data_IF_852650182398
#
_entry.id   IF_852650182398
#
_cell.length_a   1.000
_cell.length_b   1.000
_cell.length_c   1.000
_cell.angle_alpha   90.00
_cell.angle_beta   90.00
_cell.angle_gamma   90.00
#
_symmetry.space_group_name_H-M   'P 1'
#
loop_
_entity.id
_entity.type
_entity.pdbx_description
1 polymer ?
#
# COMPACT_ATOMS: atom_id res chain seq x y z
N UNK A 1 -24.36 -10.95 27.82
CA UNK A 1 -23.75 -9.58 27.31
C UNK A 1 -24.74 -8.78 26.20
N UNK A 2 -24.89 -7.48 26.74
CA UNK A 2 -24.95 -5.93 26.17
C UNK A 2 -23.79 -6.14 25.35
N UNK A 3 -23.61 -6.91 23.85
CA UNK A 3 -22.60 -6.37 23.18
C UNK A 3 -22.70 -4.93 22.66
N UNK A 4 -21.65 -4.24 23.06
CA UNK A 4 -21.82 -2.23 23.03
C UNK A 4 -21.89 -2.05 21.16
N UNK A 5 -23.36 -2.33 20.91
CA UNK A 5 -23.12 -2.08 19.66
C UNK A 5 -22.64 -0.38 18.56
N UNK A 6 -22.17 0.44 19.67
CA UNK A 6 -21.74 2.23 19.81
C UNK A 6 -21.20 2.47 20.67
N UNK A 7 -20.30 3.34 20.04
CA UNK A 7 -19.10 4.18 20.87
C UNK A 7 -19.39 5.54 20.99
N UNK A 8 -19.32 6.35 21.72
CA UNK A 8 -19.61 7.57 21.94
C UNK A 8 -18.24 7.99 22.07
N UNK A 9 -17.78 9.43 21.79
CA UNK A 9 -16.38 10.05 21.58
C UNK A 9 -17.14 10.88 21.39
N UNK A 10 -16.19 11.78 22.97
CA UNK A 10 -16.14 13.53 22.34
C UNK A 10 -15.00 14.26 22.08
N UNK A 11 -14.79 15.14 20.97
CA UNK A 11 -13.68 15.67 20.73
C UNK A 11 -13.60 16.86 20.08
N UNK A 12 -13.45 18.11 20.42
CA UNK A 12 -13.47 19.31 20.64
C UNK A 12 -14.90 19.63 20.64
N UNK A 13 -15.48 19.51 21.32
CA UNK A 13 -16.97 19.74 22.22
C UNK A 13 -17.70 19.07 21.52
N UNK A 14 -17.28 17.90 20.17
CA UNK A 14 -18.20 17.63 19.79
C UNK A 14 -18.60 15.68 19.76
N UNK A 15 -19.57 15.43 19.98
CA UNK A 15 -20.04 14.27 20.43
C UNK A 15 -20.45 13.41 18.81
N UNK A 16 -19.32 12.56 18.85
CA UNK A 16 -19.77 11.35 17.44
C UNK A 16 -20.11 10.70 18.48
N UNK A 17 -20.59 9.39 17.27
CA UNK A 17 -21.38 8.28 17.51
C UNK A 17 -20.71 6.92 16.45
N UNK A 18 -20.01 6.18 17.34
CA UNK A 18 -19.32 5.20 15.83
C UNK A 18 -19.77 3.90 16.21
N UNK A 19 -20.39 3.29 15.00
CA UNK A 19 -20.88 1.70 14.99
C UNK A 19 -19.18 0.93 16.34
N UNK A 20 -19.33 0.12 17.17
CA UNK A 20 -18.56 -0.32 17.42
C UNK A 20 -16.94 -0.89 16.55
N UNK A 21 -17.70 -1.99 15.74
CA UNK A 21 -16.96 -2.63 14.89
C UNK A 21 -16.30 -1.82 13.90
N UNK A 22 -16.29 -0.77 13.11
CA UNK A 22 -16.16 0.36 12.74
C UNK A 22 -14.55 1.48 13.53
N UNK A 23 -15.49 1.36 14.88
CA UNK A 23 -14.45 2.26 15.52
C UNK A 23 -13.13 1.60 15.88
N UNK A 24 -13.11 -0.05 16.24
CA UNK A 24 -12.26 -0.91 16.76
C UNK A 24 -11.29 -1.10 14.62
N UNK A 25 -11.82 -1.08 14.16
CA UNK A 25 -11.75 -1.37 12.72
C UNK A 25 -10.16 -0.14 12.22
N UNK A 26 -10.74 0.69 12.68
CA UNK A 26 -10.17 2.40 11.91
C UNK A 26 -9.00 2.42 13.26
N UNK A 27 -9.36 2.25 14.21
CA UNK A 27 -7.93 2.36 15.62
C UNK A 27 -7.09 1.24 15.07
N UNK A 28 -7.30 -0.19 14.78
CA UNK A 28 -6.48 -1.05 14.13
C UNK A 28 -5.75 -0.65 13.37
N UNK A 29 -6.43 -0.40 12.13
CA UNK A 29 -5.63 0.04 10.88
C UNK A 29 -5.06 1.53 11.09
N UNK A 30 -5.06 1.97 12.01
CA UNK A 30 -4.10 3.40 11.87
C UNK A 30 -2.93 2.40 12.85
N UNK A 31 -2.81 1.94 14.07
CA UNK A 31 -1.89 1.09 14.67
C UNK A 31 -1.14 0.81 13.75
N UNK A 32 -1.60 -0.42 12.71
CA UNK A 32 -0.99 -1.32 11.82
C UNK A 32 -0.15 -0.16 10.89
N UNK A 33 -0.36 0.76 10.23
CA UNK A 33 0.18 1.35 9.74
C UNK A 33 1.15 2.71 10.62
N UNK A 34 1.12 2.57 11.79
CA UNK A 34 1.96 3.12 12.68
C UNK A 34 2.92 1.95 12.65
N UNK A 35 2.98 0.90 13.08
CA UNK A 35 3.93 -0.08 12.88
C UNK A 35 4.76 -0.02 11.85
N UNK A 36 3.91 -0.23 10.89
CA UNK A 36 4.61 -0.57 9.31
C UNK A 36 5.46 0.23 8.49
N UNK A 37 5.30 1.70 9.45
CA UNK A 37 5.60 2.36 9.05
C UNK A 37 7.50 2.84 9.63
N UNK A 38 8.15 1.73 9.48
CA UNK A 38 9.67 1.67 9.98
C UNK A 38 10.34 2.89 9.37
N UNK A 39 11.63 3.25 10.05
CA UNK A 39 12.49 4.55 8.96
C UNK A 39 13.86 3.21 8.60
N UNK A 40 14.27 3.54 7.47
CA UNK A 40 15.60 2.56 7.62
C UNK A 40 16.54 3.67 7.12
N UNK A 41 17.78 3.27 7.63
CA UNK A 41 19.27 3.95 7.64
C UNK A 41 19.87 3.90 5.81
N UNK A 42 19.31 4.49 5.24
CA UNK A 42 19.90 4.79 3.79
C UNK A 42 20.23 6.00 3.35
N UNK A 43 21.44 5.38 2.58
CA UNK A 43 22.05 6.65 2.31
C UNK A 43 21.17 7.31 0.86
N UNK A 44 20.96 8.44 1.04
CA UNK A 44 20.11 9.26 0.42
C UNK A 44 21.16 9.93 -1.06
N UNK A 45 22.58 10.16 -0.78
CA UNK A 45 23.27 9.93 -1.83
C UNK A 45 23.54 8.40 -2.99
N UNK A 46 23.39 7.76 -2.33
CA UNK A 46 23.51 6.03 -2.89
C UNK A 46 22.22 6.19 -3.47
N UNK A 47 21.07 6.24 -2.97
CA UNK A 47 20.12 6.45 -3.66
C UNK A 47 19.60 7.21 -5.09
N UNK A 48 20.35 8.43 -4.68
CA UNK A 48 20.06 9.17 -6.08
C UNK A 48 21.15 8.72 -6.56
N UNK A 49 22.61 8.36 -6.59
CA UNK A 49 23.24 8.22 -7.36
C UNK A 49 22.68 6.73 -8.30
N UNK A 50 22.20 5.99 -7.84
CA UNK A 50 21.61 4.98 -8.76
C UNK A 50 20.27 5.18 -9.37
N UNK A 51 19.72 5.72 -9.01
CA UNK A 51 18.28 6.36 -9.32
C UNK A 51 18.57 7.07 -10.47
N UNK A 52 20.08 7.95 -10.80
CA UNK A 52 20.73 8.45 -11.74
C UNK A 52 20.78 7.58 -12.99
N UNK A 53 21.89 6.47 -12.55
CA UNK A 53 21.65 5.24 -13.39
C UNK A 53 20.49 5.15 -14.02
N UNK A 54 19.26 4.88 -13.45
CA UNK A 54 17.85 4.22 -13.97
C UNK A 54 17.18 5.07 -15.11
N UNK A 55 17.78 6.54 -14.81
CA UNK A 55 16.72 7.19 -15.56
C UNK A 55 17.76 7.40 -16.71
N UNK A 56 19.05 7.15 -17.01
CA UNK A 56 19.57 6.99 -18.13
C UNK A 56 19.63 6.10 -18.88
N UNK A 57 19.60 4.74 -17.84
CA UNK A 57 19.47 3.51 -19.00
C UNK A 57 17.89 3.59 -19.26
N UNK A 58 17.17 3.72 -18.72
CA UNK A 58 15.25 3.83 -19.09
C UNK A 58 15.12 5.18 -19.98
N UNK A 59 15.73 5.88 -20.56
CA UNK A 59 15.47 7.43 -20.94
C UNK A 59 14.25 8.08 -20.02
N UNK A 60 14.35 7.44 -19.14
CA UNK A 60 12.76 8.14 -17.82
C UNK A 60 13.24 9.32 -17.12
N UNK A 61 13.29 10.37 -17.69
CA UNK A 61 13.73 11.95 -16.76
C UNK A 61 12.93 12.05 -15.68
N UNK A 62 13.34 12.35 -14.29
CA UNK A 62 12.45 12.54 -13.65
C UNK A 62 12.65 14.41 -13.14
N UNK A 63 11.74 14.74 -12.48
CA UNK A 63 12.02 15.85 -11.64
C UNK A 63 12.01 15.55 -10.05
N UNK A 64 12.47 16.67 -9.49
CA UNK A 64 13.01 16.92 -8.17
C UNK A 64 12.22 15.95 -7.56
N UNK A 65 10.87 15.98 -7.13
CA UNK A 65 9.67 15.96 -6.51
C UNK A 65 9.43 14.31 -6.77
N UNK A 66 9.67 13.97 -7.52
CA UNK A 66 10.14 12.11 -8.15
C UNK A 66 11.41 11.60 -7.73
N UNK A 67 12.06 12.25 -7.96
CA UNK A 67 13.23 11.82 -7.16
C UNK A 67 12.84 11.42 -5.66
N UNK A 68 12.49 12.97 -5.20
CA UNK A 68 12.42 12.53 -3.64
C UNK A 68 11.42 11.46 -3.12
N UNK A 69 10.04 11.53 -3.84
CA UNK A 69 9.39 10.44 -3.99
C UNK A 69 10.26 8.78 -3.93
N UNK A 70 11.09 8.66 -4.88
CA UNK A 70 11.63 7.31 -4.88
C UNK A 70 12.52 7.59 -3.25
N UNK A 71 13.46 8.52 -3.41
CA UNK A 71 14.10 8.15 -2.02
C UNK A 71 13.47 7.87 -0.50
N UNK A 72 11.99 8.40 -0.86
CA UNK A 72 11.12 8.71 0.42
C UNK A 72 10.58 7.24 0.43
N UNK A 73 10.30 6.48 -1.34
CA UNK A 73 9.70 5.11 -0.34
C UNK A 73 11.04 3.89 -0.48
N UNK A 74 12.54 4.62 -0.13
CA UNK A 74 13.58 3.39 -0.15
C UNK A 74 13.47 3.64 1.56
N UNK A 75 13.55 4.67 2.22
CA UNK A 75 13.95 5.18 3.31
C UNK A 75 12.86 4.78 4.49
N UNK A 76 11.24 4.49 4.02
CA UNK A 76 10.16 4.49 4.88
C UNK A 76 9.17 3.12 4.93
N UNK A 77 8.77 2.36 5.90
CA UNK A 77 8.51 1.19 5.52
C UNK A 77 6.76 1.84 4.84
N UNK A 78 6.19 3.39 4.85
CA UNK A 78 5.11 3.27 4.61
C UNK A 78 4.90 4.87 3.63
N UNK A 79 4.70 4.95 1.94
CA UNK A 79 5.04 5.47 1.56
C UNK A 79 3.44 6.28 1.18
N UNK A 80 2.95 7.93 1.13
CA UNK A 80 1.70 8.25 0.82
C UNK A 80 2.21 8.78 -1.05
N UNK A 81 2.12 8.83 -1.97
CA UNK A 81 1.62 9.35 -3.28
C UNK A 81 0.91 10.25 -3.30
N UNK A 82 0.41 11.02 -3.75
CA UNK A 82 -1.13 11.82 -4.21
C UNK A 82 -0.65 12.81 -5.09
N UNK A 83 -0.88 13.09 -6.36
CA UNK A 83 -1.25 14.21 -6.84
C UNK A 83 -2.35 14.00 -8.33
N UNK A 84 -2.68 15.44 -8.99
CA UNK A 84 -3.71 15.18 -9.55
C UNK A 84 -3.06 13.97 -11.00
N UNK A 85 -4.50 14.31 -11.65
CA UNK A 85 -4.17 13.64 -12.96
C UNK A 85 -3.04 14.24 -13.99
N UNK A 86 -2.34 13.54 -14.52
CA UNK A 86 -0.98 13.93 -15.58
C UNK A 86 0.36 14.52 -14.56
N UNK A 87 0.29 14.46 -13.04
CA UNK A 87 1.20 15.20 -12.64
C UNK A 87 2.77 14.36 -12.55
N UNK A 88 2.54 12.68 -13.38
CA UNK A 88 3.11 11.81 -13.38
C UNK A 88 3.53 10.91 -12.44
N UNK A 89 2.77 10.43 -11.59
CA UNK A 89 2.89 9.57 -10.87
C UNK A 89 2.90 7.99 -11.38
N UNK A 90 2.60 7.70 -12.81
CA UNK A 90 2.89 6.48 -13.17
C UNK A 90 4.62 6.63 -13.55
N UNK A 91 5.02 7.61 -13.92
CA UNK A 91 6.58 7.90 -14.14
C UNK A 91 7.31 7.48 -12.91
N UNK A 92 6.93 8.20 -11.79
CA UNK A 92 7.46 7.80 -10.86
C UNK A 92 7.44 6.60 -9.90
N UNK A 93 6.16 5.93 -10.01
CA UNK A 93 5.67 4.20 -9.85
C UNK A 93 6.83 3.72 -10.77
N UNK A 94 6.65 3.69 -12.14
CA UNK A 94 7.96 3.09 -13.16
C UNK A 94 9.67 3.12 -12.47
N UNK A 95 10.07 4.21 -11.43
CA UNK A 95 11.10 4.52 -11.38
C UNK A 95 10.75 3.87 -10.35
N UNK A 96 10.50 3.62 -8.90
CA UNK A 96 10.37 3.22 -7.77
C UNK A 96 10.41 1.23 -8.29
N UNK A 97 9.86 1.28 -9.39
CA UNK A 97 9.46 -0.64 -9.74
C UNK A 97 10.89 -1.11 -10.20
N UNK A 98 11.54 -0.07 -11.03
CA UNK A 98 13.20 -0.05 -11.44
C UNK A 98 14.58 0.09 -10.66
N UNK A 99 13.82 0.94 -9.43
CA UNK A 99 14.62 0.68 -8.34
C UNK A 99 15.06 -0.03 -7.34
N UNK A 100 13.93 -0.81 -6.81
CA UNK A 100 13.45 -1.75 -6.16
C UNK A 100 13.80 -2.92 -6.94
N UNK A 101 13.39 -3.32 -7.93
CA UNK A 101 14.31 -4.58 -8.97
C UNK A 101 15.94 -4.57 -9.06
N UNK A 102 16.37 -3.29 -9.29
CA UNK A 102 17.83 -3.21 -9.08
C UNK A 102 18.59 -3.73 -7.90
N UNK A 103 17.41 -3.65 -6.58
CA UNK A 103 18.01 -3.91 -5.47
C UNK A 103 17.70 -5.29 -4.65
N UNK A 104 17.13 -6.19 -6.28
CA UNK A 104 16.73 -7.76 -6.08
C UNK A 104 15.75 -7.79 -5.42
N UNK A 105 14.66 -6.51 -5.15
CA UNK A 105 13.10 -6.86 -4.57
C UNK A 105 12.29 -7.29 -4.57
N UNK A 106 11.48 -8.31 -4.18
CA UNK A 106 10.36 -8.93 -5.01
C UNK A 106 9.18 -7.59 -4.43
N UNK A 107 8.43 -7.41 -5.92
CA UNK A 107 7.50 -6.32 -6.08
C UNK A 107 6.19 -7.16 -6.30
N UNK A 108 4.45 -6.70 -5.92
CA UNK A 108 3.70 -6.82 -5.54
C UNK A 108 3.19 -5.62 -6.20
N UNK A 109 1.91 -5.48 -7.45
CA UNK A 109 1.77 -4.41 -7.74
C UNK A 109 0.13 -4.57 -7.55
N UNK A 110 -0.71 -3.58 -7.33
CA UNK A 110 -1.96 -4.11 -6.59
C UNK A 110 -2.91 -2.78 -7.48
N UNK A 111 -4.14 -3.16 -7.40
CA UNK A 111 -5.90 -1.36 -7.68
C UNK A 111 -6.65 -2.31 -7.19
N UNK A 112 -7.13 -1.56 -6.59
CA UNK A 112 -8.75 -1.88 -6.03
C UNK A 112 -9.79 -2.23 -6.65
N UNK A 113 -9.56 -2.40 -8.44
CA UNK A 113 -10.48 -2.81 -9.40
C UNK A 113 -10.01 -3.18 -10.62
N UNK A 114 -10.38 -4.01 -11.07
CA UNK A 114 -9.70 -5.30 -12.11
C UNK A 114 -9.21 -4.31 -13.23
N UNK A 115 -10.19 -3.09 -13.59
CA UNK A 115 -10.12 -1.87 -14.66
C UNK A 115 -8.29 -0.91 -14.04
N UNK A 116 -8.38 -0.60 -13.16
CA UNK A 116 -7.12 -0.03 -12.75
C UNK A 116 -6.10 -1.14 -12.48
N UNK A 117 -6.59 -2.11 -12.40
CA UNK A 117 -5.24 -3.29 -12.31
C UNK A 117 -4.84 -3.52 -13.42
N UNK A 118 -5.42 -3.59 -14.69
CA UNK A 118 -4.87 -3.67 -15.95
C UNK A 118 -4.43 -2.50 -16.54
N UNK A 119 -4.45 -1.43 -16.29
CA UNK A 119 -4.07 -0.17 -16.69
C UNK A 119 -2.81 -0.21 -16.09
N UNK A 120 -2.67 -0.38 -14.47
CA UNK A 120 -1.23 -0.51 -14.11
C UNK A 120 -0.31 -1.32 -14.94
N UNK A 121 -0.64 -3.13 -14.99
CA UNK A 121 -0.17 -2.97 -15.68
C UNK A 121 0.18 -3.12 -17.57
N UNK A 122 -0.25 -2.24 -17.94
CA UNK A 122 -0.12 -1.90 -19.33
C UNK A 122 0.95 -0.51 -19.20
N UNK A 123 0.68 0.34 -18.29
CA UNK A 123 2.07 1.36 -17.67
C UNK A 123 3.28 1.28 -17.55
N UNK A 124 3.52 0.00 -16.67
CA UNK A 124 4.49 -0.31 -15.99
C UNK A 124 5.29 -1.73 -16.69
N UNK A 125 4.60 -2.30 -17.55
CA UNK A 125 4.95 -3.56 -18.13
C UNK A 125 4.96 -4.73 -16.91
N UNK A 126 4.49 -4.48 -15.61
CA UNK A 126 4.94 -5.67 -14.96
C UNK A 126 3.25 -5.86 -14.40
N UNK A 127 3.35 -7.02 -14.07
CA UNK A 127 1.41 -7.63 -13.84
C UNK A 127 1.30 -6.79 -12.36
N UNK A 128 0.01 -6.22 -12.45
CA UNK A 128 -1.05 -6.37 -11.46
C UNK A 128 -1.88 -6.66 -11.24
N UNK A 129 -2.28 -6.83 -10.20
CA UNK A 129 -3.68 -7.42 -9.68
C UNK A 129 -5.11 -6.65 -8.68
N UNK A 130 -5.90 -6.96 -8.85
CA UNK A 130 -7.03 -6.32 -7.56
C UNK A 130 -6.44 -6.92 -6.04
N UNK A 131 -6.50 -5.75 -5.52
CA UNK A 131 -6.51 -5.55 -3.79
C UNK A 131 -7.24 -6.99 -3.28
N UNK A 132 -7.94 -7.53 -4.11
CA UNK A 132 -9.13 -8.46 -3.69
C UNK A 132 -8.14 -9.59 -4.12
N UNK A 133 -8.05 -10.55 -5.31
CA UNK A 133 -7.09 -11.47 -5.80
C UNK A 133 -5.49 -11.50 -5.02
N UNK A 134 -5.40 -10.61 -4.77
CA UNK A 134 -3.61 -10.03 -3.84
C UNK A 134 -3.86 -11.05 -2.79
N UNK A 135 -5.23 -11.08 -2.09
CA UNK A 135 -5.26 -11.44 -0.92
C UNK A 135 -6.13 -12.50 -0.53
N UNK A 136 -6.07 -13.29 -2.09
CA UNK A 136 -6.98 -14.55 -2.24
C UNK A 136 -8.49 -14.72 -1.44
N UNK A 137 -9.18 -14.07 -2.00
CA UNK A 137 -10.88 -14.44 -1.52
C UNK A 137 -10.90 -15.75 -1.34
N UNK A 138 -11.15 -16.30 -0.07
CA UNK A 138 -11.60 -17.39 0.06
C UNK A 138 -12.76 -18.08 -0.39
N UNK A 139 -12.18 -19.10 -1.50
CA UNK A 139 -13.64 -19.27 -2.37
C UNK A 139 -14.81 -20.51 -1.33
N UNK A 140 -14.69 -20.64 -0.11
CA UNK A 140 -15.13 -22.13 0.67
C UNK A 140 -16.45 -21.12 1.30
N UNK A 141 -17.55 -21.47 1.02
CA UNK A 141 -18.73 -20.87 1.95
C UNK A 141 -18.55 -21.52 3.35
N UNK A 142 -17.88 -22.35 3.59
CA UNK A 142 -18.43 -23.54 4.61
C UNK A 142 -17.19 -23.23 5.83
N UNK A 143 -16.23 -22.25 5.41
CA UNK A 143 -15.03 -21.70 6.64
C UNK A 143 -15.61 -20.89 7.36
N UNK A 144 -16.56 -21.04 8.11
CA UNK A 144 -17.45 -19.33 9.25
C UNK A 144 -16.63 -19.66 10.36
N UNK A 145 -15.16 -19.77 9.99
CA UNK A 145 -13.87 -19.03 11.21
C UNK A 145 -13.27 -17.82 10.61
N UNK A 146 -13.13 -17.79 9.29
CA UNK A 146 -12.15 -17.05 8.49
C UNK A 146 -13.51 -15.75 8.43
N UNK A 147 -13.59 -14.93 9.14
CA UNK A 147 -14.62 -13.85 9.30
C UNK A 147 -14.11 -12.59 8.18
N UNK A 148 -13.10 -12.65 7.67
CA UNK A 148 -12.44 -11.85 6.71
C UNK A 148 -12.91 -11.95 5.49
N UNK A 149 -13.06 -13.30 4.98
CA UNK A 149 -13.78 -13.92 3.44
C UNK A 149 -11.57 -13.88 2.39
N UNK A 150 -10.83 -13.64 3.23
CA UNK A 150 -9.42 -13.73 2.75
C UNK A 150 -8.36 -14.55 3.44
N UNK A 151 -7.77 -15.31 2.42
CA UNK A 151 -6.88 -16.23 3.07
C UNK A 151 -5.47 -15.70 3.24
N UNK A 152 -5.48 -14.14 2.76
CA UNK A 152 -3.60 -13.77 3.43
C UNK A 152 -4.20 -13.04 4.29
N UNK A 153 -3.64 -13.10 5.35
CA UNK A 153 -3.64 -12.14 6.54
C UNK A 153 -2.63 -12.26 7.70
N UNK A 154 -2.66 -12.37 9.11
CA UNK A 154 -1.64 -11.70 9.91
C UNK A 154 -1.04 -13.50 9.79
N UNK A 155 -1.57 -14.71 10.23
CA UNK A 155 -0.82 -16.49 9.44
C UNK A 155 -0.37 -16.12 8.48
N UNK A 156 -0.91 -15.83 7.41
CA UNK A 156 -0.34 -16.30 6.40
C UNK A 156 0.08 -14.79 5.09
N UNK A 157 0.53 -13.99 6.13
CA UNK A 157 1.26 -12.95 4.83
C UNK A 157 1.56 -12.91 3.64
N UNK A 158 1.58 -11.94 2.85
CA UNK A 158 2.32 -11.87 1.65
C UNK A 158 3.78 -11.86 2.15
N UNK A 159 4.30 -12.41 1.26
CA UNK A 159 5.79 -12.68 1.46
C UNK A 159 6.43 -12.13 0.01
N UNK A 160 6.85 -10.86 0.67
CA UNK A 160 7.57 -10.04 -0.81
C UNK A 160 7.78 -8.93 0.14
N UNK A 161 8.85 -7.57 -0.51
CA UNK A 161 9.47 -6.69 0.13
C UNK A 161 9.16 -5.53 -0.41
N UNK A 162 8.36 -4.92 -1.70
CA UNK A 162 7.54 -4.14 -1.84
C UNK A 162 6.26 -4.58 -2.00
N UNK A 163 5.25 -3.46 -1.93
CA UNK A 163 3.44 -3.72 -2.63
C UNK A 163 3.34 -2.50 -2.93
N UNK A 164 3.03 -1.63 -3.69
CA UNK A 164 2.10 -0.27 -4.44
C UNK A 164 1.08 -1.05 -4.68
N UNK A 165 0.16 -0.09 -4.25
CA UNK A 165 -1.48 0.16 -4.38
C UNK A 165 -1.51 1.58 -5.50
N UNK A 166 -2.35 1.43 -6.65
CA UNK A 166 -2.77 2.59 -7.06
C UNK A 166 -3.58 2.30 -6.89
N UNK A 167 -4.59 3.73 -7.28
CA UNK A 167 -6.19 4.58 -6.86
C UNK A 167 -6.53 3.75 -5.57
N UNK A 168 -5.61 4.54 -4.78
CA UNK A 168 -6.19 4.16 -3.36
C UNK A 168 -7.54 5.00 -2.87
N UNK A 169 -7.62 6.24 -3.15
CA UNK A 169 -9.17 6.88 -3.59
C UNK A 169 -10.14 5.99 -3.51
N UNK A 170 -10.05 4.61 -4.14
CA UNK A 170 -11.61 3.72 -4.04
C UNK A 170 -11.19 2.60 -3.33
N UNK A 171 -10.33 2.68 -2.40
CA UNK A 171 -10.06 1.61 -1.16
C UNK A 171 -10.62 2.23 0.09
N UNK A 172 -11.68 1.40 0.59
CA UNK A 172 -12.62 1.16 2.00
C UNK A 172 -12.01 0.74 2.79
N UNK A 173 -12.06 1.74 4.59
CA UNK A 173 -11.78 0.89 5.35
C UNK A 173 -11.52 -0.72 5.57
N UNK A 174 -12.48 -1.53 5.22
CA UNK A 174 -12.41 -3.09 5.60
C UNK A 174 -11.77 -3.34 4.50
N UNK A 175 -11.31 -3.06 3.37
CA UNK A 175 -10.30 -3.34 2.41
C UNK A 175 -8.78 -3.58 2.88
N UNK A 176 -8.49 -2.24 3.58
CA UNK A 176 -7.21 -1.22 3.75
C UNK A 176 -7.02 -2.49 4.73
N UNK A 177 -7.93 -2.15 6.09
CA UNK A 177 -7.37 -3.65 7.01
C UNK A 177 -7.28 -4.49 6.72
N UNK A 178 -7.90 -5.06 5.97
CA UNK A 178 -7.70 -6.69 5.01
C UNK A 178 -5.78 -6.39 4.66
N UNK A 179 -6.11 -6.29 3.90
CA UNK A 179 -5.28 -5.45 3.17
C UNK A 179 -3.55 -5.31 4.19
N UNK A 180 -3.70 -4.67 5.40
CA UNK A 180 -2.69 -3.85 6.08
C UNK A 180 -2.15 -5.33 7.20
N UNK A 181 -3.45 -6.34 7.11
CA UNK A 181 -3.36 -7.44 8.30
C UNK A 181 -2.39 -8.82 7.41
N UNK A 182 -2.21 -8.77 6.25
CA UNK A 182 -1.69 -9.09 5.27
C UNK A 182 -0.25 -8.64 4.70
N UNK A 183 0.25 -7.57 5.51
CA UNK A 183 1.76 -7.01 5.29
C UNK A 183 2.02 -7.28 6.33
N UNK A 184 3.75 -7.30 6.10
CA UNK A 184 4.53 -7.94 7.65
C UNK A 184 5.60 -6.65 7.79
N UNK A 185 5.68 -6.48 8.81
CA UNK A 185 6.92 -4.98 9.32
C UNK A 185 8.10 -5.20 8.47
N UNK A 186 8.72 -4.49 7.68
CA UNK A 186 9.86 -5.39 6.67
C UNK A 186 9.53 -4.61 5.30
N UNK A 187 8.14 -5.16 4.56
CA UNK A 187 7.91 -4.98 3.52
C UNK A 187 7.58 -3.32 3.54
N UNK A 188 7.62 -2.86 2.36
CA UNK A 188 7.07 -1.42 2.27
C UNK A 188 6.37 -1.49 1.13
N UNK A 189 5.64 -0.75 1.78
CA UNK A 189 3.84 -0.19 1.37
C UNK A 189 3.55 1.07 0.91
N UNK A 190 3.83 1.10 -0.47
CA UNK A 190 3.28 2.16 -1.01
C UNK A 190 1.94 2.40 -1.89
N UNK A 191 1.08 3.80 -1.43
CA UNK A 191 0.15 3.75 -1.65
C UNK A 191 -0.13 5.33 -2.47
N UNK A 192 -0.76 5.17 -3.72
CA UNK A 192 -0.87 5.84 -4.88
C UNK A 192 -1.98 6.21 -5.04
N UNK A 193 -2.54 7.90 -5.04
CA UNK A 193 -3.69 8.03 -5.51
C UNK A 193 -4.36 9.62 -5.61
#
# INVERSE_FOLDING_TARGET
SMERKVILKEADGVKRVYPSNYYYMEMNTAKMLHDLNVTYDVSETGVLHRLAQIEENMDLPLDEKQREAVVEAVRHGVLVLTGGPGTGKTTTINAMIHYFESDGADILLAAPTGRAAKRMTETTGYEAQTVHRLLEVSGNPEDEEQKNGFSRNRDNPLETDVIIVDEMSMVDLPLMHALLSAVCVGTRLILVG
#
